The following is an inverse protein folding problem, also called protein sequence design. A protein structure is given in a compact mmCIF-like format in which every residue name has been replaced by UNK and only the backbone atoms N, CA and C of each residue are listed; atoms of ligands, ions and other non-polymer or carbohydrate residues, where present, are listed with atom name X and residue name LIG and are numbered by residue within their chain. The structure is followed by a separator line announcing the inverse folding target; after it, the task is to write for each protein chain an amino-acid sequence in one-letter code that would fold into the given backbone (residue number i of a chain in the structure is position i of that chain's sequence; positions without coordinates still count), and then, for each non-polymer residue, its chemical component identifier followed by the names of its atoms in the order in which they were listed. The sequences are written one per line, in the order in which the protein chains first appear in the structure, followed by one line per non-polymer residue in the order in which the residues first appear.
data_IF_245715260132
#
_entry.id   IF_245715260132
#
_cell.length_a   1.000
_cell.length_b   1.000
_cell.length_c   1.000
_cell.angle_alpha   90.00
_cell.angle_beta   90.00
_cell.angle_gamma   90.00
#
_symmetry.space_group_name_H-M   'P 1'
#
loop_
_entity.id
_entity.type
_entity.pdbx_description
1 polymer ?
#
# COMPACT_ATOMS: atom_id res chain seq x y z
N UNK A 1 13.00 -13.84 -14.63
CA UNK A 1 11.32 -13.79 -15.93
C UNK A 1 10.57 -14.90 -15.04
N UNK A 2 11.10 -15.93 -14.84
CA UNK A 2 9.70 -16.57 -14.08
C UNK A 2 8.70 -15.91 -13.08
N UNK A 3 8.84 -15.07 -12.41
CA UNK A 3 8.24 -14.10 -11.04
C UNK A 3 7.00 -13.07 -12.16
N UNK A 4 7.92 -12.41 -13.26
CA UNK A 4 6.51 -11.90 -14.24
C UNK A 4 5.96 -12.68 -14.44
N UNK A 5 6.16 -13.83 -15.46
CA UNK A 5 5.26 -14.87 -16.11
C UNK A 5 4.17 -15.31 -15.06
N UNK A 6 4.42 -15.54 -14.03
CA UNK A 6 3.19 -16.05 -12.74
C UNK A 6 2.74 -15.58 -12.49
N UNK A 7 2.89 -14.21 -12.04
CA UNK A 7 1.91 -12.85 -12.02
C UNK A 7 1.07 -12.45 -13.47
N UNK A 8 1.38 -12.68 -14.04
CA UNK A 8 0.41 -12.10 -15.23
C UNK A 8 -0.11 -13.58 -15.95
N UNK A 9 0.21 -14.79 -15.46
CA UNK A 9 -0.87 -15.86 -15.22
C UNK A 9 -1.84 -15.92 -14.48
N UNK A 10 -1.67 -15.46 -13.95
CA UNK A 10 -2.20 -15.20 -11.97
C UNK A 10 -3.56 -14.00 -12.28
N UNK A 11 -3.03 -12.86 -13.10
CA UNK A 11 -3.64 -11.89 -13.86
C UNK A 11 -4.90 -12.49 -14.67
N UNK A 12 -4.68 -13.41 -15.49
CA UNK A 12 -5.19 -14.18 -16.74
C UNK A 12 -6.22 -14.96 -15.59
N UNK A 13 -5.82 -15.84 -15.15
CA UNK A 13 -6.73 -16.58 -14.41
C UNK A 13 -7.88 -16.12 -13.25
N UNK A 14 -7.32 -14.75 -12.58
CA UNK A 14 -8.17 -14.12 -11.86
C UNK A 14 -9.22 -13.54 -12.85
N UNK A 15 -8.71 -13.02 -13.97
CA UNK A 15 -9.95 -12.57 -15.08
C UNK A 15 -11.10 -13.28 -15.46
N UNK A 16 -10.20 -14.59 -15.87
CA UNK A 16 -11.24 -16.02 -16.56
C UNK A 16 -12.42 -16.02 -15.17
N UNK A 17 -11.47 -16.76 -13.81
CA UNK A 17 -12.49 -16.73 -13.02
C UNK A 17 -13.35 -16.13 -12.39
N UNK A 18 -13.16 -14.49 -12.79
CA UNK A 18 -14.46 -13.56 -12.25
C UNK A 18 -15.06 -13.57 -13.25
N UNK A 19 -14.88 -13.83 -14.44
CA UNK A 19 -16.09 -13.62 -15.74
C UNK A 19 -17.17 -15.29 -15.86
N UNK A 20 -16.39 -16.69 -15.63
CA UNK A 20 -17.21 -17.78 -15.47
C UNK A 20 -17.12 -18.66 -14.19
N UNK A 21 -16.82 -18.31 -13.12
CA UNK A 21 -17.00 -18.67 -11.88
C UNK A 21 -18.03 -18.73 -11.38
N UNK A 22 -19.07 -19.08 -10.79
CA UNK A 22 -20.34 -19.28 -10.41
C UNK A 22 -20.04 -18.48 -9.09
N UNK A 23 -21.14 -17.88 -8.25
CA UNK A 23 -21.01 -16.69 -7.64
C UNK A 23 -20.53 -17.61 -6.22
N UNK A 24 -20.64 -18.36 -5.77
CA UNK A 24 -20.59 -19.01 -4.81
C UNK A 24 -18.78 -19.06 -4.35
N UNK A 25 -18.43 -19.54 -5.69
CA UNK A 25 -16.59 -19.85 -5.84
C UNK A 25 -15.99 -17.82 -5.79
N UNK A 26 -16.77 -16.80 -6.37
CA UNK A 26 -16.59 -15.68 -6.14
C UNK A 26 -16.61 -15.09 -4.90
N UNK A 27 -17.54 -15.41 -4.33
CA UNK A 27 -18.08 -14.89 -2.58
C UNK A 27 -16.81 -15.99 -1.71
N UNK A 28 -16.31 -17.05 -2.01
CA UNK A 28 -15.18 -17.30 -1.23
C UNK A 28 -14.02 -16.90 -1.54
N UNK A 29 -13.74 -16.97 -2.68
CA UNK A 29 -12.36 -15.58 -3.62
C UNK A 29 -12.51 -14.05 -2.88
N UNK A 30 -13.56 -13.47 -2.48
CA UNK A 30 -13.63 -12.37 -1.60
C UNK A 30 -13.46 -12.74 -0.58
N UNK A 31 -14.25 -13.56 0.45
CA UNK A 31 -13.78 -14.09 1.79
C UNK A 31 -12.17 -13.58 2.17
N UNK A 32 -11.42 -14.85 1.28
CA UNK A 32 -10.13 -15.15 1.00
C UNK A 32 -9.39 -13.98 1.09
N UNK A 33 -9.21 -13.04 -0.22
CA UNK A 33 -9.52 -11.90 -0.60
C UNK A 33 -9.02 -10.78 1.00
N UNK A 34 -10.68 -11.08 1.56
CA UNK A 34 -10.48 -9.96 2.40
C UNK A 34 -9.89 -10.56 4.41
N UNK A 35 -9.62 -11.91 4.14
CA UNK A 35 -9.10 -12.23 5.93
C UNK A 35 -7.12 -11.82 5.17
N UNK A 36 -7.06 -12.33 4.55
CA UNK A 36 -5.80 -11.76 3.64
C UNK A 36 -5.11 -10.52 3.51
N UNK A 37 -6.12 -10.14 3.22
CA UNK A 37 -5.88 -7.78 2.82
C UNK A 37 -5.82 -7.72 4.34
N UNK A 38 -6.65 -8.16 5.51
CA UNK A 38 -6.85 -7.75 6.73
C UNK A 38 -5.22 -8.18 7.51
N UNK A 39 -4.56 -9.16 7.38
CA UNK A 39 -3.58 -9.93 8.01
C UNK A 39 -2.73 -8.76 7.39
N UNK A 40 -2.31 -9.07 6.17
CA UNK A 40 -1.54 -7.49 5.65
C UNK A 40 -1.64 -6.11 6.17
N UNK A 41 -2.93 -5.66 6.44
CA UNK A 41 -2.87 -4.67 7.30
C UNK A 41 -2.68 -4.29 8.30
N UNK A 42 -2.41 -5.63 9.21
CA UNK A 42 -2.14 -5.94 10.59
C UNK A 42 -0.62 -5.75 10.50
N UNK A 43 -0.33 -6.54 9.71
CA UNK A 43 1.24 -6.76 9.84
C UNK A 43 2.31 -6.10 8.83
N UNK A 44 1.41 -5.18 7.88
CA UNK A 44 2.19 -3.95 7.52
C UNK A 44 2.74 -2.75 8.04
N UNK A 45 2.09 -2.53 9.52
CA UNK A 45 2.64 -1.19 10.15
C UNK A 45 3.46 -1.87 11.10
N UNK A 46 3.24 -3.22 11.83
CA UNK A 46 4.53 -3.95 12.63
C UNK A 46 5.73 -4.14 11.65
N UNK A 47 6.26 -4.15 10.90
CA UNK A 47 7.09 -4.38 10.18
C UNK A 47 7.93 -3.30 9.91
N UNK A 48 7.06 -1.90 9.49
CA UNK A 48 7.57 -0.82 9.38
C UNK A 48 8.28 -0.22 11.05
N UNK A 49 7.36 -0.46 12.03
CA UNK A 49 7.96 -0.40 13.04
C UNK A 49 9.09 -0.87 13.13
N UNK A 50 9.78 -1.98 13.53
CA UNK A 50 10.65 -2.75 13.52
C UNK A 50 11.68 -2.20 12.48
N UNK A 51 11.88 -2.43 11.42
CA UNK A 51 12.40 -2.25 10.43
C UNK A 51 13.46 -0.69 10.36
N UNK A 52 12.20 0.21 10.85
CA UNK A 52 12.68 1.42 10.66
C UNK A 52 13.48 1.86 12.18
N UNK A 53 12.57 1.44 13.27
CA UNK A 53 13.32 1.46 14.31
C UNK A 53 15.05 0.47 14.21
N UNK A 54 14.91 -0.38 13.82
CA UNK A 54 16.16 -1.16 13.61
C UNK A 54 16.99 -0.48 13.19
N UNK A 55 16.49 0.37 11.81
CA UNK A 55 17.64 1.41 10.60
C UNK A 55 17.99 2.41 11.70
N UNK A 56 17.42 2.74 11.98
CA UNK A 56 17.73 4.05 13.02
C UNK A 56 18.55 3.88 13.97
N UNK A 57 18.31 2.71 14.95
CA UNK A 57 19.23 2.61 15.92
C UNK A 57 20.34 2.15 15.59
N UNK A 58 20.52 1.80 14.57
CA UNK A 58 22.11 1.12 14.17
C UNK A 58 22.71 1.89 13.13
N UNK A 59 22.38 3.54 12.78
CA UNK A 59 22.47 4.30 12.30
C UNK A 59 24.36 4.75 13.13
N UNK A 60 25.01 4.78 12.29
CA UNK A 60 26.70 5.48 12.92
C UNK A 60 26.32 6.75 12.96
N UNK A 61 27.31 7.01 13.98
CA UNK A 61 27.26 8.15 14.68
C UNK A 61 27.80 9.03 13.95
N UNK A 62 27.34 10.42 13.51
CA UNK A 62 27.37 11.48 12.02
C UNK A 62 26.59 10.95 10.67
N UNK A 63 25.75 10.26 10.54
CA UNK A 63 24.80 10.02 9.72
C UNK A 63 23.59 10.66 9.47
N UNK A 64 23.34 11.94 10.80
CA UNK A 64 22.44 12.15 10.37
C UNK A 64 21.94 13.50 9.62
N UNK A 65 23.26 13.46 9.31
CA UNK A 65 23.44 14.72 8.15
C UNK A 65 22.48 14.12 6.62
N UNK A 66 23.40 12.98 6.57
CA UNK A 66 23.19 11.67 5.47
C UNK A 66 21.41 11.26 5.54
N UNK A 67 21.06 11.36 6.74
CA UNK A 67 19.61 10.79 6.64
C UNK A 67 18.56 12.03 6.41
N UNK A 68 19.03 13.09 6.85
CA UNK A 68 18.36 14.46 6.46
C UNK A 68 18.13 14.47 5.49
N UNK A 69 19.44 14.64 4.68
CA UNK A 69 19.03 14.99 2.97
C UNK A 69 18.23 13.71 2.36
N UNK A 70 18.59 12.41 2.62
CA UNK A 70 17.80 11.28 1.90
C UNK A 70 16.54 11.98 1.88
N UNK A 71 15.83 12.08 3.32
CA UNK A 71 14.48 12.44 3.97
C UNK A 71 14.23 14.27 2.86
N UNK A 72 15.01 14.69 2.76
CA UNK A 72 14.62 16.21 2.42
C UNK A 72 14.66 16.41 0.52
N UNK A 73 15.37 14.93 0.27
CA UNK A 73 15.10 14.54 -1.42
C UNK A 73 14.12 13.88 -1.66
N UNK A 74 13.72 13.15 -0.70
CA UNK A 74 12.43 12.18 -0.56
C UNK A 74 11.25 12.78 -0.86
N UNK A 75 11.49 13.43 0.21
CA UNK A 75 10.07 14.87 0.51
C UNK A 75 10.08 15.71 -0.83
N UNK A 76 11.15 16.13 -1.35
CA UNK A 76 10.79 17.12 -2.51
C UNK A 76 10.66 16.53 -4.02
N UNK A 77 11.12 14.78 -4.15
CA UNK A 77 10.67 13.88 -5.28
C UNK A 77 9.30 14.32 -5.03
N UNK A 78 8.57 13.47 -3.49
CA UNK A 78 7.20 12.96 -3.58
C UNK A 78 6.54 14.26 -4.06
N UNK A 79 6.52 15.70 -3.41
CA UNK A 79 6.48 16.68 -3.71
C UNK A 79 6.06 17.33 -5.60
N UNK A 80 7.38 16.99 -6.41
CA UNK A 80 7.57 16.94 -7.94
C UNK A 80 6.48 15.71 -8.34
N UNK A 81 6.56 14.86 -8.04
CA UNK A 81 5.80 13.61 -8.38
C UNK A 81 4.49 13.65 -8.47
N UNK A 82 3.77 14.85 -6.91
CA UNK A 82 2.44 14.76 -7.26
C UNK A 82 1.93 15.67 -8.12
N UNK A 83 3.07 17.06 -8.36
CA UNK A 83 2.66 18.20 -9.33
C UNK A 83 2.59 17.51 -10.70
N UNK A 84 3.25 16.66 -11.27
CA UNK A 84 3.28 15.85 -12.09
C UNK A 84 2.04 15.51 -12.22
N UNK A 85 1.77 14.11 -11.23
CA UNK A 85 0.50 13.30 -11.63
C UNK A 85 -0.90 14.47 -11.58
N UNK A 86 -0.50 15.42 -10.83
CA UNK A 86 -1.85 16.63 -10.91
C UNK A 86 -1.95 16.81 -12.49
N UNK A 87 -0.80 17.54 -12.50
CA UNK A 87 -0.62 18.72 -14.13
C UNK A 87 -0.99 17.35 -14.89
N UNK A 88 -0.36 15.89 -15.31
CA UNK A 88 -0.78 15.33 -16.48
C UNK A 88 -2.82 14.49 -15.95
N UNK A 89 -3.14 14.42 -14.71
CA UNK A 89 -4.72 14.67 -14.78
C UNK A 89 -5.02 15.41 -15.03
N UNK A 90 -5.01 16.97 -14.86
CA UNK A 90 -5.43 18.17 -14.83
C UNK A 90 -5.56 17.89 -16.48
N UNK A 91 -4.87 17.42 -17.31
CA UNK A 91 -5.14 17.87 -18.66
C UNK A 91 -5.82 16.19 -19.47
N UNK A 92 -5.16 15.22 -19.12
CA UNK A 92 -5.98 14.12 -19.82
C UNK A 92 -7.23 13.63 -19.49
N UNK A 93 -7.80 13.48 -18.30
CA UNK A 93 -9.08 13.41 -17.77
C UNK A 93 -9.98 13.91 -18.13
N UNK A 94 -9.98 15.01 -18.67
CA UNK A 94 -10.78 16.15 -18.93
C UNK A 94 -11.22 15.47 -20.61
N UNK A 95 -10.23 15.15 -21.48
CA UNK A 95 -10.23 14.33 -22.61
C UNK A 95 -10.81 13.00 -22.60
N UNK A 96 -10.50 12.55 -21.76
CA UNK A 96 -10.33 11.36 -22.08
C UNK A 96 -11.79 10.47 -20.79
N UNK A 97 -12.15 11.01 -19.77
CA UNK A 97 -13.58 10.69 -19.04
C UNK A 97 -14.61 12.37 -19.82
N UNK A 98 -15.55 11.30 -20.92
CA UNK A 98 -16.94 12.14 -20.79
C UNK A 98 -17.96 12.08 -19.85
N UNK A 99 -18.32 13.44 -19.10
CA UNK A 99 -19.38 12.90 -18.29
C UNK A 99 -20.05 12.25 -18.63
N UNK A 100 -20.85 10.98 -17.71
CA UNK A 100 -21.14 9.94 -17.83
C UNK A 100 -20.71 8.63 -17.65
N UNK A 101 -19.53 8.32 -18.44
CA UNK A 101 -18.77 7.10 -17.83
C UNK A 101 -18.37 6.78 -16.70
N UNK A 102 -19.01 7.43 -15.76
CA UNK A 102 -18.63 6.68 -14.71
C UNK A 102 -18.51 4.87 -14.32
N UNK A 103 -17.96 4.37 -14.30
CA UNK A 103 -18.62 2.82 -14.55
C UNK A 103 -19.80 2.65 -13.14
N UNK A 104 -20.75 2.43 -13.90
CA UNK A 104 -21.72 2.01 -12.83
C UNK A 104 -21.67 1.33 -11.51
N UNK A 105 -21.71 1.77 -10.71
CA UNK A 105 -21.01 1.05 -8.94
C UNK A 105 -20.88 -0.91 -9.33
N UNK A 106 -19.85 -1.26 -9.72
CA UNK A 106 -20.01 -2.64 -9.82
C UNK A 106 -20.46 -2.81 -8.31
N UNK A 107 -21.96 -3.70 -8.50
CA UNK A 107 -22.19 -4.64 -7.35
C UNK A 107 -20.94 -5.23 -6.58
N UNK A 108 -20.16 -4.77 -5.55
CA UNK A 108 -19.23 -5.44 -4.45
C UNK A 108 -19.94 -6.74 -3.95
N UNK A 109 -19.53 -7.52 -5.04
CA UNK A 109 -19.90 -9.15 -4.25
C UNK A 109 -19.15 -9.16 -2.94
N UNK A 110 -20.46 -9.48 -1.80
CA UNK A 110 -20.28 -9.14 -0.34
C UNK A 110 -19.62 -10.48 0.13
N UNK A 111 -18.45 -10.55 0.53
CA UNK A 111 -18.14 -11.71 0.84
C UNK A 111 -18.73 -12.60 2.30
N UNK A 112 -18.51 -13.78 2.34
CA UNK A 112 -19.87 -15.05 3.66
C UNK A 112 -19.47 -14.00 4.83
N UNK A 113 -18.46 -13.58 4.94
CA UNK A 113 -17.81 -13.71 6.17
C UNK A 113 -16.83 -11.96 6.27
N UNK A 114 -17.73 -10.80 6.66
CA UNK A 114 -16.41 -9.72 7.26
C UNK A 114 -15.93 -9.62 8.55
N UNK A 115 -14.66 -10.01 8.31
CA UNK A 115 -13.76 -9.58 9.21
C UNK A 115 -13.04 -8.64 9.52
N UNK A 116 -13.24 -7.78 10.63
CA UNK A 116 -13.07 -6.57 10.94
C UNK A 116 -12.27 -6.59 11.71
N UNK A 117 -10.53 -6.88 11.49
CA UNK A 117 -9.17 -6.53 12.45
C UNK A 117 -9.46 -5.31 12.08
N UNK A 118 -9.15 -4.08 13.58
CA UNK A 118 -8.79 -2.66 13.61
C UNK A 118 -7.01 -3.32 13.50
N UNK A 119 -6.38 -2.71 12.93
CA UNK A 119 -5.01 -2.45 12.75
C UNK A 119 -4.57 -2.01 14.44
N UNK A 120 -3.93 -2.64 15.36
CA UNK A 120 -3.28 -1.92 16.54
C UNK A 120 -2.23 -0.76 16.34
N UNK A 121 -1.78 -0.64 14.57
CA UNK A 121 -1.05 1.15 14.75
C UNK A 121 -1.60 1.36 13.60
N UNK A 122 -1.78 2.44 13.39
CA UNK A 122 -2.00 3.00 11.93
C UNK A 122 -0.22 2.82 11.08
N UNK A 123 -0.33 3.31 10.01
CA UNK A 123 1.43 3.41 9.20
C UNK A 123 1.88 4.62 9.98
N UNK A 124 1.33 5.52 9.97
CA UNK A 124 1.84 7.01 10.39
C UNK A 124 2.08 6.96 11.69
N UNK A 125 1.32 6.16 12.73
CA UNK A 125 1.52 5.81 14.30
C UNK A 125 3.01 5.22 13.86
N UNK A 126 2.82 4.10 13.55
CA UNK A 126 4.08 3.20 13.76
C UNK A 126 5.57 3.66 13.04
N UNK A 127 5.60 4.70 11.92
CA UNK A 127 7.09 5.41 11.80
C UNK A 127 6.88 6.65 12.48
N UNK A 128 5.89 7.10 13.19
CA UNK A 128 6.21 8.27 13.99
C UNK A 128 7.37 7.38 15.30
N UNK A 129 6.14 6.80 15.99
CA UNK A 129 7.06 5.75 16.98
C UNK A 129 8.41 5.61 17.01
N UNK A 130 8.51 4.65 15.65
CA UNK A 130 9.84 4.13 15.54
C UNK A 130 11.02 5.24 15.16
N UNK A 131 10.79 6.23 14.86
CA UNK A 131 11.28 7.70 14.09
C UNK A 131 11.64 7.84 15.78
N UNK A 132 10.82 8.29 16.76
CA UNK A 132 10.94 8.76 18.24
C UNK A 132 11.88 7.90 18.84
N UNK A 133 11.50 6.36 18.78
CA UNK A 133 12.56 5.37 20.02
C UNK A 133 13.58 5.01 18.86
N UNK A 134 14.02 5.40 17.91
CA UNK A 134 14.99 4.75 17.27
C UNK A 134 16.12 6.32 17.15
N UNK A 135 15.86 7.19 17.37
CA UNK A 135 16.26 8.46 17.63
C UNK A 135 17.07 8.41 19.09
N UNK A 136 16.10 8.03 19.52
CA UNK A 136 16.21 7.84 21.33
C UNK A 136 17.36 7.00 21.70
N UNK A 137 17.38 5.96 21.18
CA UNK A 137 18.35 4.42 21.20
C UNK A 137 19.52 5.10 20.55
N UNK A 138 19.51 5.37 19.59
CA UNK A 138 20.99 6.33 18.93
C UNK A 138 21.53 7.11 19.32
N UNK A 139 21.15 8.16 20.16
CA UNK A 139 21.53 8.95 21.10
C UNK A 139 22.09 8.50 22.19
N UNK A 140 21.74 7.47 22.67
CA UNK A 140 22.13 6.74 23.81
C UNK A 140 23.03 5.91 23.75
#
# INVERSE_FOLDING_TARGET
MKLITRLLAGIAGGLLAGLYAPEFVVQLLATFKGLFGQFIGYTIPLLILFYVLSGIANLERGAGKLLGATVGISYASTVCAGFLAFFAASTIVPHVLTAGSAPDKVAAIAPFFKFEVAPLLSVTTALVTAFVFGIGIAVT
#
